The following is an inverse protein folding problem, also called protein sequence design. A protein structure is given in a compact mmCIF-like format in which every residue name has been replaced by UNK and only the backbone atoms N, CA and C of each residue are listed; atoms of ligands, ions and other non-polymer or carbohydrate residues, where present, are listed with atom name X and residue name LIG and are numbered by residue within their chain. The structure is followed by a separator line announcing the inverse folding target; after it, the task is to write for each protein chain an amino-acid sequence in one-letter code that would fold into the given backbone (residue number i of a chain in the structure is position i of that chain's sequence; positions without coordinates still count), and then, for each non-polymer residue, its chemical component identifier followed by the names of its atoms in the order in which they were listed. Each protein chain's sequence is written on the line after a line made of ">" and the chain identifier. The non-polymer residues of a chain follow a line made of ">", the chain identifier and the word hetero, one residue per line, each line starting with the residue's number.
data_IF_462353591753
#
_entry.id   IF_462353591753
#
_cell.length_a   1.000
_cell.length_b   1.000
_cell.length_c   1.000
_cell.angle_alpha   90.00
_cell.angle_beta   90.00
_cell.angle_gamma   90.00
#
_symmetry.space_group_name_H-M   'P 1'
#
loop_
_entity.id
_entity.type
_entity.pdbx_description
1 polymer ?
#
# COMPACT_ATOMS: atom_id res chain seq x y z
N UNK A 1 15.13 -5.15 -1.61
CA UNK A 1 14.33 -5.40 0.11
C UNK A 1 13.94 -6.98 0.34
N UNK A 2 14.07 -6.93 1.87
CA UNK A 2 13.43 -8.43 1.78
C UNK A 2 12.37 -7.99 3.10
N UNK A 3 10.95 -8.61 3.59
CA UNK A 3 10.29 -8.68 3.86
C UNK A 3 10.71 -9.14 5.65
N UNK A 4 11.35 -9.08 6.46
CA UNK A 4 11.59 -9.56 8.12
C UNK A 4 10.41 -10.06 8.52
N UNK A 5 9.53 -9.41 8.53
CA UNK A 5 7.88 -9.56 9.28
C UNK A 5 7.05 -8.47 9.09
N UNK A 6 5.60 -9.71 8.73
CA UNK A 6 4.28 -8.78 8.29
C UNK A 6 3.35 -8.92 9.31
N UNK A 7 2.20 -8.51 9.28
CA UNK A 7 1.34 -8.32 10.08
C UNK A 7 0.00 -7.93 9.52
N UNK A 8 -1.02 -8.40 9.09
CA UNK A 8 -2.57 -7.98 9.27
C UNK A 8 -2.85 -6.97 9.83
N UNK A 9 -3.42 -6.12 8.95
CA UNK A 9 -4.11 -5.11 9.03
C UNK A 9 -5.23 -4.90 8.79
N UNK A 10 -5.81 -4.49 7.92
CA UNK A 10 -7.09 -4.74 7.15
C UNK A 10 -7.75 -5.15 5.79
N UNK A 11 -8.89 -5.36 5.57
CA UNK A 11 -9.00 -5.58 3.79
C UNK A 11 -10.09 -4.89 3.73
N UNK A 12 -10.09 -4.13 2.24
CA UNK A 12 -10.94 -3.38 1.66
C UNK A 12 -11.58 -4.13 0.26
N UNK A 13 -12.75 -3.86 -0.03
CA UNK A 13 -13.16 -4.42 -1.25
C UNK A 13 -13.00 -2.92 -1.96
N UNK A 14 -12.28 -3.87 -3.73
CA UNK A 14 -12.03 -2.73 -4.57
C UNK A 14 -12.96 -3.53 -6.37
N UNK A 15 -12.49 -2.65 -7.29
CA UNK A 15 -13.44 -2.62 -8.07
C UNK A 15 -11.51 -2.32 -9.04
N UNK A 16 -11.74 -2.99 -9.55
CA UNK A 16 -10.08 -3.12 -10.49
C UNK A 16 -10.86 -3.17 -12.20
N UNK A 17 -10.54 -2.11 -12.84
CA UNK A 17 -10.85 -1.96 -14.34
C UNK A 17 -9.59 -2.28 -15.31
N UNK A 18 -10.30 -3.88 -15.95
CA UNK A 18 -9.26 -4.06 -16.68
C UNK A 18 -9.32 -4.75 -18.09
N UNK A 19 -9.03 -4.62 -19.32
CA UNK A 19 -9.76 -5.01 -20.38
C UNK A 19 -11.04 -4.30 -20.94
N UNK A 20 -11.77 -3.44 -20.16
CA UNK A 20 -13.08 -2.95 -20.28
C UNK A 20 -13.84 -4.17 -19.52
N UNK A 21 -13.29 -4.90 -18.48
CA UNK A 21 -13.70 -5.74 -17.24
C UNK A 21 -13.71 -5.57 -15.85
N UNK A 22 -14.95 -5.13 -15.37
CA UNK A 22 -14.81 -4.95 -13.91
C UNK A 22 -14.59 -6.20 -13.37
N UNK A 23 -13.56 -6.37 -12.47
CA UNK A 23 -13.50 -7.31 -11.38
C UNK A 23 -13.35 -7.07 -10.00
N UNK A 24 -14.52 -7.69 -9.42
CA UNK A 24 -14.63 -7.65 -7.57
C UNK A 24 -13.00 -8.26 -6.98
N UNK A 25 -12.65 -7.19 -6.29
CA UNK A 25 -11.53 -7.75 -5.80
C UNK A 25 -11.21 -7.16 -4.56
N UNK A 26 -10.70 -8.31 -3.42
CA UNK A 26 -10.52 -7.96 -1.94
C UNK A 26 -8.87 -7.51 -1.75
N UNK A 27 -8.67 -6.26 -1.23
CA UNK A 27 -7.23 -6.00 -1.37
C UNK A 27 -6.94 -6.09 0.32
N UNK A 28 -5.96 -6.94 0.18
CA UNK A 28 -5.71 -7.29 2.18
C UNK A 28 -4.71 -6.38 2.21
N UNK A 29 -4.41 -5.72 3.55
CA UNK A 29 -3.31 -4.69 4.06
C UNK A 29 -2.39 -4.79 4.85
N UNK A 30 -1.03 -5.02 4.90
CA UNK A 30 -0.12 -5.35 5.89
C UNK A 30 0.82 -4.83 6.24
N UNK A 31 1.21 -4.15 7.32
CA UNK A 31 2.32 -3.90 7.63
C UNK A 31 4.08 -4.92 7.95
N UNK A 32 4.31 -4.25 7.15
CA UNK A 32 5.79 -5.22 7.28
C UNK A 32 6.82 -4.37 7.56
N UNK A 33 7.69 -5.22 8.36
CA UNK A 33 9.53 -4.64 9.03
C UNK A 33 10.26 -4.98 7.51
N UNK A 34 11.19 -4.01 7.60
CA UNK A 34 12.35 -4.52 6.49
C UNK A 34 13.94 -4.67 6.92
N UNK A 35 14.87 -5.29 7.40
CA UNK A 35 15.63 -4.97 7.59
C UNK A 35 16.64 -4.21 7.07
N UNK A 36 16.61 -3.97 5.45
CA UNK A 36 17.88 -2.67 4.68
C UNK A 36 16.75 -2.36 3.93
N UNK A 37 16.80 -0.84 3.94
CA UNK A 37 15.90 -0.12 2.84
C UNK A 37 16.83 0.54 1.58
N UNK A 38 18.19 0.03 1.80
CA UNK A 38 19.58 0.76 0.68
C UNK A 38 19.69 0.09 -0.59
N UNK A 39 18.69 -1.01 -0.70
CA UNK A 39 19.00 -2.00 -1.69
C UNK A 39 17.54 -1.62 -2.70
N UNK A 40 16.74 -0.81 -2.30
CA UNK A 40 15.37 -0.20 -2.89
C UNK A 40 15.27 0.28 -4.36
N UNK A 41 15.40 -0.75 -5.39
CA UNK A 41 15.57 -0.56 -6.57
C UNK A 41 13.78 -0.66 -7.33
N UNK A 42 13.23 0.09 -8.31
CA UNK A 42 12.09 0.22 -8.90
C UNK A 42 12.32 -0.98 -9.82
N UNK A 43 11.14 -1.76 -10.40
CA UNK A 43 11.77 -3.13 -11.45
C UNK A 43 10.54 -2.31 -12.40
N UNK A 44 10.52 -3.14 -13.31
CA UNK A 44 9.75 -2.81 -14.79
C UNK A 44 8.33 -1.72 -14.15
N UNK A 45 7.28 -2.20 -13.48
CA UNK A 45 6.27 -2.04 -13.13
C UNK A 45 6.05 -0.77 -12.12
N UNK A 46 7.38 -0.49 -11.51
CA UNK A 46 7.20 1.18 -11.08
C UNK A 46 8.23 1.96 -11.79
N UNK A 47 7.92 3.16 -11.61
CA UNK A 47 8.10 4.47 -12.19
C UNK A 47 9.58 4.92 -11.03
N UNK A 48 8.91 4.82 -10.18
CA UNK A 48 10.19 5.42 -9.03
C UNK A 48 9.50 4.83 -7.38
N UNK A 49 10.04 5.45 -6.45
CA UNK A 49 10.39 4.87 -4.77
C UNK A 49 10.08 6.14 -3.91
N UNK A 50 9.18 6.37 -2.92
CA UNK A 50 9.15 7.40 -2.61
C UNK A 50 9.31 7.38 -1.04
N UNK A 51 9.73 8.00 -0.05
CA UNK A 51 9.32 8.23 1.38
C UNK A 51 9.05 9.12 1.70
N UNK A 52 7.75 8.80 2.66
CA UNK A 52 7.32 9.98 3.03
C UNK A 52 7.06 10.11 4.75
N UNK A 53 7.42 11.00 5.03
CA UNK A 53 7.06 11.58 6.24
C UNK A 53 5.47 10.77 6.81
N UNK A 54 5.15 10.46 7.73
CA UNK A 54 3.67 9.55 8.01
C UNK A 54 2.57 11.03 7.75
N UNK A 55 2.86 12.44 8.12
CA UNK A 55 1.87 13.26 8.21
C UNK A 55 2.15 13.67 6.72
N UNK A 56 2.82 13.45 6.21
CA UNK A 56 3.35 13.75 4.31
C UNK A 56 2.84 13.00 3.34
N UNK A 57 2.31 12.20 3.41
CA UNK A 57 2.10 10.89 2.66
C UNK A 57 0.84 11.87 1.74
N UNK A 58 0.25 11.74 0.35
CA UNK A 58 -0.33 12.25 -0.59
C UNK A 58 -1.63 11.20 -0.79
N UNK A 59 -1.84 10.89 0.26
CA UNK A 59 -3.19 10.10 0.11
C UNK A 59 -4.02 10.20 -1.29
N UNK A 60 -4.34 11.09 -1.61
CA UNK A 60 -5.35 11.77 -2.78
C UNK A 60 -4.78 11.16 -4.01
N UNK A 61 -3.20 10.80 -3.95
CA UNK A 61 -2.88 10.47 -5.17
C UNK A 61 -2.75 9.23 -5.47
N UNK A 62 -3.13 8.25 -4.52
CA UNK A 62 -3.36 6.61 -4.74
C UNK A 62 -5.04 6.63 -5.36
N UNK A 63 -4.19 5.84 -6.78
CA UNK A 63 -5.49 5.81 -7.82
C UNK A 63 -7.06 4.86 -6.67
N UNK A 64 -6.57 3.31 -6.11
CA UNK A 64 -7.62 2.96 -5.66
C UNK A 64 -8.38 3.53 -4.58
N UNK A 65 -9.81 3.49 -4.16
CA UNK A 65 -9.82 3.89 -3.15
C UNK A 65 -10.11 2.65 -1.86
N UNK A 66 -9.75 1.31 -2.48
CA UNK A 66 -9.41 0.28 -1.26
C UNK A 66 -7.91 1.00 -0.44
N UNK A 67 -7.12 1.03 -1.70
CA UNK A 67 -6.19 1.32 -0.80
C UNK A 67 -6.23 2.59 -0.04
N UNK A 68 -6.68 3.82 -0.26
CA UNK A 68 -6.27 4.85 0.06
C UNK A 68 -7.62 4.21 1.45
N UNK A 69 -8.46 3.73 1.70
CA UNK A 69 -9.17 3.15 2.79
C UNK A 69 -7.98 2.40 3.95
N UNK A 70 -7.24 1.42 3.68
CA UNK A 70 -6.33 0.62 4.05
C UNK A 70 -5.54 1.38 4.70
N UNK A 71 -4.66 2.62 4.00
CA UNK A 71 -3.83 3.59 4.62
C UNK A 71 -4.53 4.17 5.63
N UNK A 72 -5.74 4.89 5.62
CA UNK A 72 -6.39 5.37 6.85
C UNK A 72 -6.81 4.87 7.57
N UNK A 73 -7.04 3.93 7.48
CA UNK A 73 -6.80 2.94 8.74
C UNK A 73 -6.13 2.43 9.31
N UNK A 74 -5.00 2.16 8.85
CA UNK A 74 -3.40 2.06 9.66
C UNK A 74 -3.20 2.91 9.97
N UNK A 75 -3.13 4.45 9.75
CA UNK A 75 -2.82 5.92 10.20
C UNK A 75 -3.82 6.18 11.51
N UNK A 76 -4.63 5.79 11.16
CA UNK A 76 -5.67 6.02 12.49
C UNK A 76 -5.21 4.77 13.58
N UNK A 77 -5.14 3.60 13.46
CA UNK A 77 -5.50 2.32 14.10
C UNK A 77 -3.83 2.08 14.47
N UNK A 78 -2.82 2.07 14.40
CA UNK A 78 -1.44 2.36 14.51
C UNK A 78 -0.50 2.92 14.71
N UNK A 79 -0.84 4.31 15.06
CA UNK A 79 -0.20 5.14 15.60
C UNK A 79 0.25 4.43 17.04
N UNK A 80 1.85 4.66 16.97
CA UNK A 80 2.37 3.90 18.00
C UNK A 80 2.86 5.45 19.17
#
# INVERSE_FOLDING_TARGET
>A
MEVASYRYVTSAANIYLYKEIYYQTLDLFFVCTVDHWQAIQPQDDVAGIHLFERAEIPIDQLAFPSTRAGLQFYLQNTAR
#
